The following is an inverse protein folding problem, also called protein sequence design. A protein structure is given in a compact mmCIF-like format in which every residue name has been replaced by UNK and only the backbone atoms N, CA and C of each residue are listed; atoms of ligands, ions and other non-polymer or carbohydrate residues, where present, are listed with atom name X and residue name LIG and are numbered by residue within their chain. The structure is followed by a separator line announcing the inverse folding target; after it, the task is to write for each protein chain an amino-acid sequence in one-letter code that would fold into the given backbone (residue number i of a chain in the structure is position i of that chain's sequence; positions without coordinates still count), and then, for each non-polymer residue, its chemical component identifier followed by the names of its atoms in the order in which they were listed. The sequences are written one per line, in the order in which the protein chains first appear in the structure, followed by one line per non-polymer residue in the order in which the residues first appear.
data_IF_537824349655
#
_entry.id   IF_537824349655
#
_cell.length_a   1.000
_cell.length_b   1.000
_cell.length_c   1.000
_cell.angle_alpha   90.00
_cell.angle_beta   90.00
_cell.angle_gamma   90.00
#
_symmetry.space_group_name_H-M   'P 1'
#
loop_
_entity.id
_entity.type
_entity.pdbx_description
1 polymer ?
#
# COMPACT_ATOMS: atom_id res chain seq x y z
N UNK A 1 -9.54 8.66 -22.22
CA UNK A 1 -10.55 8.59 -21.40
C UNK A 1 -10.40 8.93 -20.09
N UNK A 2 -11.20 9.73 -18.94
CA UNK A 2 -10.28 9.76 -17.78
C UNK A 2 -11.05 8.47 -17.13
N UNK A 3 -10.48 7.87 -16.80
CA UNK A 3 -10.66 6.52 -15.66
C UNK A 3 -10.74 7.19 -14.70
N UNK A 4 -11.84 6.39 -13.49
CA UNK A 4 -12.54 6.40 -12.29
C UNK A 4 -11.63 5.20 -11.56
N UNK A 5 -11.55 4.87 -10.17
CA UNK A 5 -11.49 3.71 -9.40
C UNK A 5 -13.20 3.27 -9.98
N UNK A 6 -12.72 2.00 -9.77
CA UNK A 6 -13.92 0.99 -9.49
C UNK A 6 -13.99 0.03 -8.93
N UNK A 7 -13.13 -0.58 -8.77
CA UNK A 7 -12.29 -1.92 -8.14
C UNK A 7 -11.92 -1.44 -6.34
N UNK A 8 -11.90 -2.39 -5.66
CA UNK A 8 -11.25 -2.48 -4.07
C UNK A 8 -10.77 -3.77 -4.58
N UNK A 9 -9.25 -4.08 -4.50
CA UNK A 9 -8.69 -5.70 -4.35
C UNK A 9 -7.78 -5.43 -2.88
N UNK A 10 -8.01 -6.57 -2.56
CA UNK A 10 -7.61 -7.20 -0.90
C UNK A 10 -6.67 -7.75 -1.65
N UNK A 11 -5.37 -7.17 -0.39
CA UNK A 11 -4.50 -8.32 -0.47
C UNK A 11 -3.94 -8.72 1.45
N UNK A 12 -3.04 -9.37 1.49
CA UNK A 12 -2.25 -9.81 2.46
C UNK A 12 -0.98 -9.57 2.23
N UNK A 13 0.10 -8.89 3.04
CA UNK A 13 1.08 -8.58 2.59
C UNK A 13 2.01 -10.08 2.79
N UNK A 14 1.67 -11.23 3.14
CA UNK A 14 2.28 -12.09 3.25
C UNK A 14 3.45 -12.18 4.40
N UNK A 15 3.38 -11.21 5.18
CA UNK A 15 4.05 -11.16 6.75
C UNK A 15 3.80 -11.00 7.61
N UNK A 16 4.44 -11.59 8.93
CA UNK A 16 3.81 -11.56 10.21
C UNK A 16 4.00 -9.58 10.56
N UNK A 17 4.81 -8.81 10.13
CA UNK A 17 4.84 -7.15 10.55
C UNK A 17 5.12 -6.69 9.42
N UNK A 18 4.99 -5.59 9.60
CA UNK A 18 5.00 -4.07 8.39
C UNK A 18 4.11 -2.94 8.58
N UNK A 19 4.76 -2.39 8.07
CA UNK A 19 3.83 -0.88 8.00
C UNK A 19 4.30 -0.69 6.20
N UNK A 20 3.71 0.77 5.74
CA UNK A 20 3.67 0.95 4.06
C UNK A 20 5.23 1.83 3.96
N UNK A 21 5.92 2.08 5.38
CA UNK A 21 7.01 2.50 5.22
C UNK A 21 7.60 1.65 5.33
N UNK A 22 8.09 0.71 5.98
CA UNK A 22 8.73 -1.25 5.67
C UNK A 22 8.64 -1.85 4.52
N UNK A 23 7.29 -1.93 3.58
CA UNK A 23 6.57 -2.36 2.55
C UNK A 23 7.15 -1.57 1.24
N UNK A 24 7.15 -0.32 1.52
CA UNK A 24 7.69 0.83 0.86
C UNK A 24 8.93 0.83 0.41
N UNK A 25 9.88 0.63 1.43
CA UNK A 25 11.27 0.33 1.58
C UNK A 25 11.80 -1.48 0.54
N UNK A 26 10.96 -2.07 1.05
CA UNK A 26 11.15 -3.83 0.27
C UNK A 26 10.83 -3.41 -1.02
N UNK A 27 9.72 -2.77 -1.64
CA UNK A 27 9.46 -2.86 -2.69
C UNK A 27 10.19 -2.03 -3.63
N UNK A 28 10.92 -0.30 -2.95
CA UNK A 28 12.02 0.33 -3.37
C UNK A 28 12.77 -0.76 -4.00
N UNK A 29 13.83 -1.08 -2.90
CA UNK A 29 15.38 -1.98 -2.86
C UNK A 29 15.06 -3.33 -4.33
N UNK A 30 13.54 -3.49 -4.79
CA UNK A 30 13.18 -4.93 -5.72
C UNK A 30 13.47 -3.54 -7.31
N UNK A 31 13.58 -2.48 -7.39
CA UNK A 31 12.88 -1.63 -8.52
C UNK A 31 11.77 -1.52 -8.68
N UNK A 32 11.49 -1.33 -7.66
CA UNK A 32 9.42 -0.70 -7.91
C UNK A 32 9.32 0.96 -8.26
N UNK A 33 8.69 1.08 -8.22
CA UNK A 33 8.71 2.73 -8.78
C UNK A 33 8.28 3.23 -7.04
N UNK A 34 7.33 2.49 -6.73
CA UNK A 34 6.95 3.01 -5.28
C UNK A 34 6.50 1.51 -4.25
N UNK A 35 5.78 1.57 -3.17
CA UNK A 35 5.09 1.15 -2.81
C UNK A 35 4.10 0.34 -4.27
N UNK A 36 3.30 -1.10 -3.65
CA UNK A 36 2.40 -1.65 -4.29
C UNK A 36 0.80 -0.82 -4.37
N UNK A 37 0.32 -1.14 -3.07
CA UNK A 37 -0.74 -0.80 -2.70
C UNK A 37 -1.15 0.73 -2.54
N UNK A 38 -2.25 1.34 -2.20
CA UNK A 38 -3.16 2.14 -1.88
C UNK A 38 -2.43 2.61 -0.20
N UNK A 39 -2.89 1.33 0.12
CA UNK A 39 -3.44 1.28 1.30
C UNK A 39 -2.51 0.29 2.18
N UNK A 40 -2.61 0.53 3.59
CA UNK A 40 -1.85 -0.75 4.47
C UNK A 40 -2.85 -1.05 5.88
N UNK A 41 -3.75 -1.66 6.19
CA UNK A 41 -4.32 -1.81 7.43
C UNK A 41 -3.05 -2.79 8.12
N UNK A 42 -2.82 -2.14 9.64
CA UNK A 42 -1.46 -2.56 10.22
C UNK A 42 -2.24 -3.41 11.46
N UNK A 43 -1.03 -4.29 11.47
CA UNK A 43 -1.48 -5.19 12.88
C UNK A 43 -0.80 -5.26 14.24
N UNK A 44 -0.55 -4.01 13.89
CA UNK A 44 0.51 -3.45 15.45
C UNK A 44 1.82 -3.82 15.47
N UNK A 45 2.45 -4.81 14.24
CA UNK A 45 3.22 -5.27 14.38
C UNK A 45 4.60 -4.37 13.11
N UNK A 46 5.03 -3.39 13.33
CA UNK A 46 5.88 -2.53 12.69
C UNK A 46 6.98 -3.07 12.33
N UNK A 47 7.36 -4.12 13.08
CA UNK A 47 9.12 -4.37 12.58
C UNK A 47 8.67 -5.60 13.44
N UNK A 48 9.66 -6.66 13.08
CA UNK A 48 10.12 -8.07 14.01
C UNK A 48 10.20 -8.33 15.28
N UNK A 49 10.68 -6.78 16.21
CA UNK A 49 11.05 -6.35 17.50
C UNK A 49 10.31 -5.09 18.10
N UNK A 50 8.83 -4.76 17.16
CA UNK A 50 8.53 -3.57 17.80
C UNK A 50 6.74 -3.57 17.28
N UNK A 51 6.20 -4.31 18.24
CA UNK A 51 4.81 -4.49 18.26
C UNK A 51 4.35 -3.40 19.11
N UNK A 52 3.33 -2.45 18.70
CA UNK A 52 2.13 -0.94 18.96
C UNK A 52 1.25 -1.29 19.12
N UNK A 53 0.14 -1.97 20.03
CA UNK A 53 -1.20 -2.33 20.13
C UNK A 53 -2.08 -1.32 19.37
N UNK A 54 -1.74 -0.02 20.04
CA UNK A 54 -2.48 1.29 19.73
C UNK A 54 -2.35 1.60 18.05
N UNK A 55 -1.64 0.82 17.19
CA UNK A 55 -1.72 1.02 16.47
C UNK A 55 -2.78 0.21 15.16
N UNK A 56 -2.98 -1.30 15.88
CA UNK A 56 -3.56 -2.14 15.58
C UNK A 56 -4.82 -2.01 14.44
N UNK A 57 -5.32 -2.31 13.35
CA UNK A 57 -6.35 -1.79 12.43
C UNK A 57 -6.30 -0.11 11.77
N UNK A 58 -4.71 0.45 12.42
CA UNK A 58 -4.66 1.77 11.82
C UNK A 58 -4.43 1.50 10.58
N UNK A 59 -4.74 2.19 9.62
CA UNK A 59 -4.48 2.90 8.13
C UNK A 59 -3.75 3.50 7.52
N UNK A 60 -2.65 2.98 6.96
CA UNK A 60 -1.59 3.95 6.70
C UNK A 60 -1.57 4.41 5.12
N UNK A 61 -1.29 5.54 4.10
CA UNK A 61 -1.37 5.56 3.32
C UNK A 61 0.10 4.84 2.74
N UNK A 62 -0.24 4.19 1.42
CA UNK A 62 0.49 3.88 0.47
C UNK A 62 1.29 4.47 -0.50
N UNK A 63 0.86 4.18 -1.44
CA UNK A 63 1.22 4.98 -3.06
C UNK A 63 0.05 5.94 -2.97
N UNK A 64 0.45 7.12 -2.65
CA UNK A 64 -0.34 8.73 -3.06
C UNK A 64 -1.38 8.68 -4.28
N UNK A 65 -2.23 8.95 -3.74
CA UNK A 65 -3.79 9.47 -4.13
C UNK A 65 -3.10 10.74 -4.23
N UNK A 66 -3.87 11.67 -5.15
CA UNK A 66 -4.29 13.21 -5.41
C UNK A 66 -5.63 13.27 -4.84
N UNK A 67 -5.99 14.53 -5.07
CA UNK A 67 -7.39 14.64 -4.92
C UNK A 67 -8.22 14.99 -5.75
N UNK A 68 -7.99 13.94 -7.28
CA UNK A 68 -9.07 14.38 -8.23
C UNK A 68 -9.43 13.21 -8.53
N UNK A 69 -10.59 13.20 -8.83
CA UNK A 69 -11.37 11.91 -9.47
C UNK A 69 -10.78 11.19 -10.27
N UNK A 70 -9.87 11.48 -10.69
CA UNK A 70 -9.14 10.63 -12.31
C UNK A 70 -8.41 10.21 -11.84
N UNK A 71 -7.84 9.01 -12.39
CA UNK A 71 -6.62 7.94 -12.22
C UNK A 71 -5.30 8.95 -12.85
N UNK A 72 -4.60 8.82 -12.12
CA UNK A 72 -3.32 9.51 -12.80
C UNK A 72 -2.05 8.38 -13.06
N UNK A 73 -1.22 8.66 -13.77
CA UNK A 73 -0.41 7.57 -14.18
C UNK A 73 0.84 7.19 -13.20
N UNK A 74 1.02 8.33 -12.02
CA UNK A 74 1.89 8.14 -10.50
C UNK A 74 1.20 7.43 -9.53
N UNK A 75 -0.10 7.46 -9.72
CA UNK A 75 -1.53 6.71 -9.02
C UNK A 75 -1.55 5.25 -8.72
N UNK A 76 -1.35 4.75 -9.86
CA UNK A 76 -1.31 3.44 -10.69
C UNK A 76 -0.31 2.57 -9.66
N UNK A 77 -0.87 1.42 -8.94
CA UNK A 77 -0.04 0.85 -8.28
C UNK A 77 0.52 -0.51 -8.54
N UNK A 78 1.48 -1.46 -8.49
CA UNK A 78 1.82 -2.70 -8.68
C UNK A 78 1.67 -4.23 -7.84
N UNK A 79 0.23 -4.18 -7.56
CA UNK A 79 -0.47 -4.94 -6.72
C UNK A 79 -1.43 -6.18 -6.96
N UNK A 80 -1.67 -6.33 -8.46
CA UNK A 80 -2.60 -6.63 -8.70
C UNK A 80 -3.12 -6.41 -10.66
N UNK A 81 -2.24 -7.51 -11.63
CA UNK A 81 -2.22 -7.21 -13.03
C UNK A 81 -3.95 -7.19 -13.17
N UNK A 82 -4.09 -5.98 -13.70
CA UNK A 82 -5.05 -5.49 -14.93
C UNK A 82 -5.57 -4.88 -14.25
N UNK A 83 -5.48 -4.32 -12.68
CA UNK A 83 -6.15 -3.51 -11.87
C UNK A 83 -5.55 -3.12 -10.89
N UNK A 84 -4.61 -2.56 -11.05
CA UNK A 84 -3.08 -1.92 -10.58
C UNK A 84 -3.87 -0.39 -10.63
#
# INVERSE_FOLDING_TARGET
MRRAWTNIIIHCSDSEWGCAREIRKWHLERGWKDIGYHFVILNGKVLPRLHLPAIDGSIECGRILNETLTVETDEVGSHALGYN
#
